data_IF_681395608232
#
_entry.id   IF_681395608232
#
_cell.length_a   1.000
_cell.length_b   1.000
_cell.length_c   1.000
_cell.angle_alpha   90.00
_cell.angle_beta   90.00
_cell.angle_gamma   90.00
#
_symmetry.space_group_name_H-M   'P 1'
#
loop_
_entity.id
_entity.type
_entity.pdbx_description
1 polymer ?
#
# COMPACT_ATOMS: atom_id res chain seq x y z
N UNK A 1 -10.32 -1.17 -10.14
CA UNK A 1 -10.63 -1.41 -8.79
C UNK A 1 -11.32 -0.10 -7.98
N UNK A 2 -11.70 -0.45 -6.73
CA UNK A 2 -12.84 -0.50 -6.00
C UNK A 2 -12.68 1.37 -5.79
N UNK A 3 -11.83 2.02 -5.83
CA UNK A 3 -11.48 3.42 -5.31
C UNK A 3 -11.97 4.30 -6.47
N UNK A 4 -12.36 3.42 -7.78
CA UNK A 4 -13.42 3.70 -9.16
C UNK A 4 -14.65 3.96 -9.65
N UNK A 5 -15.23 3.21 -8.07
CA UNK A 5 -16.35 3.07 -8.00
C UNK A 5 -17.40 4.09 -8.34
N UNK A 6 -18.51 4.02 -9.51
CA UNK A 6 -19.02 4.98 -9.64
C UNK A 6 -19.72 6.31 -8.58
N UNK A 7 -19.88 5.34 -7.49
CA UNK A 7 -20.24 5.99 -5.64
C UNK A 7 -19.01 6.95 -5.59
N UNK A 8 -17.97 6.46 -5.46
CA UNK A 8 -16.84 6.38 -4.61
C UNK A 8 -16.31 7.59 -5.94
N UNK A 9 -16.38 8.04 -7.16
CA UNK A 9 -15.62 9.11 -7.75
C UNK A 9 -16.92 10.11 -7.79
N UNK A 10 -18.18 9.77 -7.42
CA UNK A 10 -19.25 11.04 -7.08
C UNK A 10 -18.87 11.66 -5.64
N UNK A 11 -18.36 10.83 -5.04
CA UNK A 11 -18.12 11.22 -3.65
C UNK A 11 -16.89 11.97 -3.56
N UNK A 12 -16.09 11.56 -4.00
CA UNK A 12 -14.57 12.29 -4.07
C UNK A 12 -14.54 13.29 -4.86
N UNK A 13 -15.58 13.91 -5.83
CA UNK A 13 -16.01 14.73 -6.83
C UNK A 13 -14.60 14.67 -8.20
N UNK A 14 -14.32 15.96 -8.38
CA UNK A 14 -12.89 16.15 -9.14
C UNK A 14 -11.97 16.49 -8.45
N UNK A 15 -11.51 16.17 -7.59
CA UNK A 15 -10.58 15.96 -6.93
C UNK A 15 -9.08 15.02 -7.83
N UNK A 16 -7.93 15.54 -8.05
CA UNK A 16 -7.46 14.66 -8.59
C UNK A 16 -6.38 13.61 -7.89
N UNK A 17 -5.92 11.94 -8.06
CA UNK A 17 -5.39 11.61 -7.27
C UNK A 17 -4.09 12.32 -6.28
N UNK A 18 -3.18 12.28 -5.15
CA UNK A 18 -1.89 12.25 -4.94
C UNK A 18 -1.14 11.13 -5.71
N UNK A 19 -0.99 10.61 -5.86
CA UNK A 19 -0.45 9.82 -6.59
C UNK A 19 -1.52 8.56 -7.03
N UNK A 20 -0.59 7.70 -8.23
CA UNK A 20 -0.72 6.45 -9.01
C UNK A 20 0.13 5.49 -8.96
N UNK A 21 -0.38 4.08 -8.62
CA UNK A 21 0.23 2.75 -8.76
C UNK A 21 0.23 2.41 -9.47
N UNK A 22 0.67 2.17 -11.12
CA UNK A 22 0.72 0.93 -12.20
C UNK A 22 1.43 -0.19 -11.87
N UNK A 23 0.17 -1.14 -12.08
CA UNK A 23 0.61 -2.74 -11.49
C UNK A 23 0.51 -3.08 -13.01
N UNK A 24 1.59 -4.29 -13.42
CA UNK A 24 1.49 -5.14 -14.80
C UNK A 24 2.16 -6.41 -14.36
N UNK A 25 1.63 -7.49 -14.76
CA UNK A 25 2.03 -8.53 -14.56
C UNK A 25 1.19 -10.08 -15.15
N UNK A 26 1.73 -11.33 -14.83
CA UNK A 26 1.64 -12.11 -15.35
C UNK A 26 1.11 -13.71 -14.00
N UNK A 27 0.60 -14.44 -14.28
CA UNK A 27 0.54 -15.77 -13.84
C UNK A 27 1.16 -16.93 -14.81
N UNK A 28 2.45 -17.59 -14.62
CA UNK A 28 2.39 -18.45 -15.74
C UNK A 28 2.96 -19.31 -14.71
N UNK A 29 3.46 -20.92 -15.56
CA UNK A 29 4.02 -22.02 -14.78
C UNK A 29 5.09 -22.22 -15.58
N UNK A 30 6.32 -22.67 -15.21
CA UNK A 30 7.63 -22.89 -15.89
C UNK A 30 8.92 -22.40 -14.83
N UNK A 31 8.67 -22.09 -13.92
CA UNK A 31 9.26 -21.22 -12.39
C UNK A 31 9.86 -22.69 -12.06
N UNK A 32 10.61 -23.33 -12.31
CA UNK A 32 10.80 -24.86 -11.78
C UNK A 32 12.21 -24.82 -10.99
N UNK A 33 12.87 -23.91 -10.84
CA UNK A 33 14.36 -23.82 -10.63
C UNK A 33 13.97 -23.64 -8.95
N UNK A 34 13.59 -22.04 -8.14
CA UNK A 34 13.44 -22.07 -7.08
C UNK A 34 11.97 -20.94 -7.04
N UNK A 35 10.62 -21.78 -6.45
CA UNK A 35 9.50 -21.04 -6.33
C UNK A 35 8.54 -21.29 -4.68
N UNK A 36 9.93 -21.24 -3.96
CA UNK A 36 9.38 -21.60 -2.32
C UNK A 36 8.94 -20.11 -1.97
N UNK A 37 9.86 -19.49 -2.34
CA UNK A 37 9.42 -17.92 -1.60
C UNK A 37 8.85 -16.86 -2.28
N UNK A 38 8.00 -15.99 -2.09
CA UNK A 38 7.43 -14.74 -2.09
C UNK A 38 8.95 -13.32 -2.08
N UNK A 39 8.50 -12.54 -3.26
CA UNK A 39 9.37 -11.38 -2.96
C UNK A 39 8.47 -10.50 -2.68
N UNK A 40 8.68 -9.32 -1.86
CA UNK A 40 7.71 -7.79 -1.50
C UNK A 40 8.74 -6.76 -1.67
N UNK A 41 7.80 -5.97 -2.28
CA UNK A 41 8.71 -4.77 -2.44
C UNK A 41 10.26 -4.95 -2.92
N UNK A 42 10.53 -5.67 -4.28
CA UNK A 42 11.66 -5.86 -4.13
C UNK A 42 12.23 -4.88 -5.30
N UNK A 43 13.30 -4.46 -5.55
CA UNK A 43 14.49 -3.62 -6.53
C UNK A 43 14.90 -4.38 -6.93
N UNK A 44 15.51 -4.36 -7.78
CA UNK A 44 16.70 -5.04 -9.11
C UNK A 44 17.59 -4.20 -9.62
N UNK A 45 16.90 -2.84 -9.97
CA UNK A 45 17.48 -1.61 -10.89
C UNK A 45 17.37 -0.42 -9.88
N UNK A 46 18.79 0.52 -10.46
CA UNK A 46 18.36 1.88 -10.08
C UNK A 46 17.30 2.37 -10.92
N UNK A 47 16.66 3.36 -10.32
CA UNK A 47 16.59 4.61 -10.64
C UNK A 47 16.37 4.77 -12.79
N UNK A 48 14.99 4.24 -13.39
CA UNK A 48 15.19 4.62 -14.91
C UNK A 48 15.06 5.81 -15.04
N UNK A 49 16.22 6.47 -15.92
CA UNK A 49 16.88 7.88 -16.12
C UNK A 49 16.03 7.77 -17.48
N UNK A 50 15.33 6.90 -18.54
CA UNK A 50 15.22 7.28 -19.97
C UNK A 50 16.07 8.00 -20.69
N UNK A 51 17.64 7.16 -20.65
CA UNK A 51 18.24 6.93 -21.22
C UNK A 51 17.86 5.33 -21.86
N UNK A 52 17.35 6.04 -23.40
CA UNK A 52 16.71 4.68 -24.24
C UNK A 52 18.17 4.30 -24.89
N UNK A 53 18.04 3.22 -24.86
CA UNK A 53 19.47 2.20 -25.99
C UNK A 53 18.70 2.75 -27.53
N UNK A 54 19.05 3.03 -28.19
CA UNK A 54 18.70 3.46 -29.69
C UNK A 54 18.12 2.09 -30.17
N UNK A 55 16.52 2.27 -30.63
CA UNK A 55 15.63 1.31 -30.97
C UNK A 55 14.60 0.95 -30.34
N UNK A 56 14.37 1.46 -29.07
CA UNK A 56 13.21 1.54 -28.35
C UNK A 56 12.05 2.01 -29.10
N UNK A 57 10.71 1.49 -29.32
CA UNK A 57 9.64 2.37 -29.22
C UNK A 57 9.31 3.71 -29.13
N UNK A 58 9.66 4.32 -27.98
CA UNK A 58 9.28 5.71 -27.38
C UNK A 58 10.15 6.99 -28.36
N UNK A 59 10.53 6.77 -29.08
CA UNK A 59 10.40 7.45 -30.27
C UNK A 59 11.31 9.23 -30.14
N UNK A 60 12.02 9.03 -28.80
CA UNK A 60 13.09 10.27 -28.42
C UNK A 60 12.20 11.18 -27.67
N UNK A 61 11.23 10.98 -27.13
CA UNK A 61 10.70 11.35 -25.78
C UNK A 61 11.01 10.88 -24.63
N UNK A 62 12.25 11.49 -24.18
CA UNK A 62 12.51 11.07 -22.65
C UNK A 62 11.59 10.55 -21.80
N UNK A 63 11.56 9.27 -21.38
CA UNK A 63 9.99 8.49 -20.63
C UNK A 63 10.43 8.97 -18.72
N UNK A 64 9.78 9.64 -18.22
CA UNK A 64 9.97 10.64 -17.42
C UNK A 64 10.82 9.67 -16.13
N UNK A 65 11.82 9.68 -15.41
CA UNK A 65 12.64 8.96 -14.17
C UNK A 65 11.14 8.07 -13.43
N UNK A 66 11.71 7.18 -12.97
CA UNK A 66 10.89 6.20 -12.41
C UNK A 66 11.24 4.87 -11.81
N UNK A 67 11.22 4.56 -10.59
CA UNK A 67 11.12 3.35 -10.39
C UNK A 67 10.86 2.22 -10.43
N UNK A 68 11.52 1.06 -10.60
CA UNK A 68 10.57 -0.25 -11.03
C UNK A 68 10.82 -1.20 -9.25
N UNK A 69 9.52 -2.01 -9.27
CA UNK A 69 9.38 -2.40 -7.89
C UNK A 69 8.85 -4.01 -8.67
N UNK A 70 9.54 -4.91 -7.58
CA UNK A 70 8.72 -6.38 -8.09
C UNK A 70 8.46 -6.67 -7.08
N UNK A 71 7.08 -7.98 -6.89
CA UNK A 71 6.39 -8.44 -6.42
C UNK A 71 6.03 -10.26 -7.29
N UNK A 72 6.60 -10.90 -6.26
CA UNK A 72 5.72 -12.29 -7.05
C UNK A 72 6.42 -13.78 -5.62
N UNK A 73 4.95 -14.04 -6.20
CA UNK A 73 4.61 -15.34 -5.54
C UNK A 73 4.05 -16.46 -5.89
N UNK A 74 4.90 -17.63 -5.22
CA UNK A 74 3.90 -19.07 -5.84
C UNK A 74 2.93 -18.94 -5.79
N UNK A 75 1.75 -19.62 -6.36
CA UNK A 75 0.73 -20.01 -6.65
C UNK A 75 0.29 -21.30 -5.69
N UNK A 76 -0.74 -21.46 -5.07
CA UNK A 76 -1.27 -22.69 -4.55
C UNK A 76 -1.72 -24.21 -5.76
N UNK A 77 -1.93 -23.53 -6.80
CA UNK A 77 -2.34 -24.29 -8.15
C UNK A 77 -0.67 -25.46 -8.28
N UNK A 78 -0.05 -24.86 -8.58
CA UNK A 78 1.20 -26.17 -8.54
C UNK A 78 2.91 -25.31 -8.27
N UNK A 79 3.27 -26.26 -7.95
CA UNK A 79 4.76 -26.05 -7.43
C UNK A 79 5.36 -25.06 -8.63
N UNK A 80 5.31 -25.08 -9.78
CA UNK A 80 5.98 -24.31 -11.02
C UNK A 80 5.45 -23.30 -11.52
N UNK A 81 3.95 -23.03 -10.77
CA UNK A 81 3.33 -21.85 -10.91
C UNK A 81 3.67 -20.82 -10.24
N UNK A 82 3.39 -18.82 -10.47
CA UNK A 82 4.08 -18.52 -10.38
C UNK A 82 3.53 -17.19 -10.58
N UNK A 83 2.94 -16.10 -9.27
CA UNK A 83 2.29 -15.06 -9.78
C UNK A 83 3.81 -13.81 -10.18
N UNK A 84 3.67 -13.20 -10.75
CA UNK A 84 4.70 -12.04 -10.79
C UNK A 84 4.21 -10.66 -10.99
N UNK A 85 4.35 -9.81 -10.79
CA UNK A 85 3.81 -8.24 -11.02
C UNK A 85 5.09 -7.38 -10.66
N UNK A 86 4.98 -6.32 -11.65
CA UNK A 86 5.96 -4.95 -11.90
C UNK A 86 5.13 -4.09 -11.67
N UNK A 87 5.50 -3.09 -10.72
CA UNK A 87 5.10 -1.86 -10.09
C UNK A 87 5.46 -1.22 -10.03
N UNK A 88 4.87 0.53 -10.08
CA UNK A 88 5.73 1.72 -9.79
C UNK A 88 4.45 2.68 -9.40
N UNK A 89 5.54 3.62 -8.11
CA UNK A 89 4.81 4.52 -7.74
C UNK A 89 5.11 5.80 -8.22
N UNK A 90 4.09 6.69 -8.97
CA UNK A 90 4.11 7.72 -9.44
C UNK A 90 2.91 8.89 -9.42
N UNK A 91 3.71 10.09 -9.70
CA UNK A 91 2.38 11.25 -9.14
C UNK A 91 1.34 10.74 -10.35
N UNK A 92 0.19 11.74 -10.49
CA UNK A 92 -0.65 11.90 -11.22
C UNK A 92 -0.55 12.58 -12.49
N UNK A 93 0.55 12.91 -12.94
CA UNK A 93 1.10 13.58 -14.18
C UNK A 93 0.84 13.31 -15.24
N UNK A 94 0.30 14.03 -16.55
CA UNK A 94 -0.23 13.50 -17.49
C UNK A 94 1.26 12.72 -18.54
N UNK A 95 2.19 12.75 -18.50
CA UNK A 95 3.33 12.73 -18.97
C UNK A 95 4.03 11.37 -18.59
N UNK A 96 3.27 10.62 -17.47
CA UNK A 96 3.42 9.10 -16.33
C UNK A 96 3.17 8.29 -18.26
N UNK A 97 3.71 7.40 -17.92
CA UNK A 97 3.57 6.33 -18.71
C UNK A 97 2.66 5.47 -18.61
N UNK A 98 1.70 5.32 -19.97
CA UNK A 98 0.66 4.08 -19.94
C UNK A 98 0.94 2.88 -19.41
N UNK A 99 -0.16 2.20 -18.79
CA UNK A 99 -0.04 0.90 -18.69
C UNK A 99 0.06 -0.17 -19.72
N UNK A 100 -0.07 0.24 -21.16
CA UNK A 100 0.31 -0.58 -22.21
C UNK A 100 2.44 -0.86 -21.86
N UNK A 101 2.63 1.08 -21.61
CA UNK A 101 4.55 1.12 -21.76
C UNK A 101 4.70 0.44 -20.79
N UNK A 102 4.49 0.27 -19.57
CA UNK A 102 4.68 -0.45 -18.19
C UNK A 102 4.37 -1.87 -18.52
N UNK A 103 3.37 -2.28 -19.49
CA UNK A 103 3.82 -4.13 -19.66
C UNK A 103 4.77 -4.49 -20.61
N UNK A 104 5.00 -3.44 -21.98
CA UNK A 104 6.35 -3.38 -22.43
C UNK A 104 7.94 -3.87 -21.57
N UNK A 105 7.67 -2.53 -21.03
CA UNK A 105 8.96 -2.50 -19.63
C UNK A 105 8.80 -4.30 -19.29
N UNK A 106 7.66 -4.71 -18.62
CA UNK A 106 7.55 -5.91 -18.15
C UNK A 106 8.20 -7.26 -18.57
N UNK A 107 7.88 -6.84 -20.10
CA UNK A 107 8.00 -8.20 -20.98
C UNK A 107 9.41 -8.14 -21.17
N UNK A 108 10.55 -6.72 -20.96
CA UNK A 108 11.65 -6.85 -21.35
C UNK A 108 12.47 -7.49 -20.27
N UNK A 109 11.90 -7.01 -19.02
CA UNK A 109 12.70 -7.13 -17.45
C UNK A 109 12.64 -8.48 -16.63
N UNK A 110 11.45 -8.81 -17.29
CA UNK A 110 10.46 -10.33 -16.62
C UNK A 110 11.81 -11.11 -16.74
N UNK A 111 12.92 -11.46 -17.91
CA UNK A 111 13.87 -12.62 -17.70
C UNK A 111 15.23 -12.04 -16.92
N UNK A 112 15.25 -11.33 -16.70
CA UNK A 112 16.69 -11.02 -15.96
C UNK A 112 16.06 -11.01 -14.19
N UNK A 113 14.97 -10.42 -14.06
CA UNK A 113 14.00 -10.01 -12.93
C UNK A 113 14.57 -12.01 -12.60
N UNK A 114 13.20 -12.65 -12.92
CA UNK A 114 13.09 -14.20 -12.86
C UNK A 114 13.63 -15.57 -12.99
N UNK A 115 15.88 -14.59 -13.50
CA UNK A 115 16.69 -15.53 -14.15
C UNK A 115 16.80 -16.69 -12.76
N UNK A 116 16.73 -16.53 -12.23
CA UNK A 116 17.15 -17.53 -10.78
C UNK A 116 15.82 -18.30 -10.30
N UNK A 117 14.45 -18.25 -11.03
CA UNK A 117 13.10 -18.86 -10.50
C UNK A 117 13.51 -19.89 -12.06
N UNK A 118 13.52 -19.25 -12.91
CA UNK A 118 13.02 -20.17 -14.36
C UNK A 118 14.30 -20.25 -15.39
N UNK A 119 14.41 -21.84 -15.99
CA UNK A 119 15.81 -22.29 -16.34
C UNK A 119 15.84 -21.61 -18.16
N UNK A 120 14.57 -21.56 -18.15
CA UNK A 120 14.32 -20.65 -19.68
C UNK A 120 15.20 -19.14 -19.44
N UNK A 121 14.85 -18.50 -18.57
CA UNK A 121 15.92 -17.57 -18.33
C UNK A 121 16.81 -17.25 -17.77
N UNK A 122 17.13 -18.27 -17.28
CA UNK A 122 18.65 -18.33 -16.95
C UNK A 122 19.41 -19.09 -18.23
N UNK A 123 19.13 -19.19 -19.17
CA UNK A 123 19.70 -19.57 -20.89
C UNK A 123 19.66 -18.39 -20.99
N UNK A 124 19.13 -17.58 -21.24
CA UNK A 124 19.01 -16.21 -21.70
C UNK A 124 17.79 -15.85 -23.10
N UNK A 125 17.10 -16.89 -22.90
CA UNK A 125 15.50 -16.74 -23.53
C UNK A 125 14.78 -15.51 -23.16
N UNK A 126 14.64 -14.78 -24.12
CA UNK A 126 13.34 -13.62 -24.02
C UNK A 126 12.02 -14.35 -23.63
N UNK A 127 10.64 -13.68 -23.24
CA UNK A 127 9.71 -14.01 -22.89
C UNK A 127 8.74 -14.31 -23.93
N UNK A 128 8.81 -14.46 -25.22
CA UNK A 128 8.69 -14.79 -26.48
C UNK A 128 8.78 -16.06 -26.92
N UNK A 129 10.35 -16.54 -26.99
CA UNK A 129 11.28 -17.43 -27.05
C UNK A 129 10.46 -18.89 -25.80
N UNK A 130 10.66 -18.24 -24.49
CA UNK A 130 10.39 -19.09 -23.67
C UNK A 130 8.73 -19.63 -23.81
N UNK A 131 7.63 -18.88 -24.15
CA UNK A 131 6.70 -19.19 -24.66
C UNK A 131 6.05 -19.95 -25.65
N UNK A 132 7.00 -19.16 -26.85
CA UNK A 132 7.28 -20.44 -28.03
C UNK A 132 7.89 -21.45 -28.33
N UNK A 133 8.84 -21.56 -27.51
CA UNK A 133 9.38 -23.59 -26.44
C UNK A 133 8.36 -24.07 -25.61
N UNK A 134 7.54 -23.50 -25.37
CA UNK A 134 6.93 -24.27 -23.98
C UNK A 134 7.24 -24.11 -22.55
N UNK A 135 8.29 -24.20 -22.42
CA UNK A 135 8.93 -23.75 -21.26
C UNK A 135 8.34 -22.64 -20.49
N UNK A 136 7.84 -21.80 -20.78
CA UNK A 136 6.74 -20.99 -19.92
C UNK A 136 5.51 -20.89 -20.72
N UNK A 137 4.64 -20.93 -19.97
CA UNK A 137 3.10 -21.32 -19.81
C UNK A 137 2.42 -20.13 -19.42
N UNK A 138 2.17 -18.95 -20.24
CA UNK A 138 0.92 -18.06 -19.54
C UNK A 138 -0.14 -18.63 -19.01
N UNK A 139 -0.80 -18.25 -18.14
CA UNK A 139 -2.07 -18.40 -17.79
C UNK A 139 -2.94 -17.46 -17.66
N UNK A 140 -2.81 -15.88 -17.14
CA UNK A 140 -3.25 -15.03 -17.49
C UNK A 140 -2.22 -14.04 -17.21
N UNK A 141 -2.76 -12.44 -18.05
CA UNK A 141 -1.71 -11.11 -18.01
C UNK A 141 -2.89 -10.39 -17.20
N UNK A 142 -2.63 -9.26 -16.05
CA UNK A 142 -2.72 -8.76 -14.85
C UNK A 142 -2.27 -7.64 -15.02
N UNK A 143 -2.97 -6.10 -15.54
CA UNK A 143 -2.95 -5.28 -15.45
C UNK A 143 -3.87 -3.95 -14.21
N UNK A 144 -3.19 -3.14 -13.96
CA UNK A 144 -4.11 -2.22 -12.62
C UNK A 144 -3.37 -1.40 -12.73
N UNK A 145 -4.43 -0.08 -12.50
CA UNK A 145 -4.12 1.11 -11.62
C UNK A 145 -4.48 0.99 -10.07
N UNK A 146 -3.35 1.98 -9.66
CA UNK A 146 -4.28 2.51 -8.16
C UNK A 146 -3.79 3.67 -7.68
N UNK A 147 -5.23 4.77 -7.59
CA UNK A 147 -5.12 6.06 -7.26
C UNK A 147 -5.11 6.20 -5.97
N UNK A 148 -3.70 6.76 -5.61
CA UNK A 148 -4.16 7.23 -4.00
C UNK A 148 -4.65 8.44 -3.96
N UNK A 149 -5.24 8.84 -2.93
CA UNK A 149 -5.84 10.09 -2.06
C UNK A 149 -5.36 10.57 -0.77
N UNK A 150 -4.84 11.89 -0.34
CA UNK A 150 -4.60 11.67 1.41
C UNK A 150 -5.83 11.46 1.99
N UNK A 151 -6.93 12.09 1.40
CA UNK A 151 -8.50 12.17 2.59
C UNK A 151 -9.30 10.59 2.35
N UNK A 152 -8.42 9.58 2.69
CA UNK A 152 -8.81 8.80 2.90
C UNK A 152 -8.26 8.00 4.08
N UNK A 153 -9.55 7.19 4.58
CA UNK A 153 -10.85 6.61 4.22
C UNK A 153 -12.17 7.86 3.82
N UNK A 154 -12.56 7.04 3.00
CA UNK A 154 -13.76 8.28 2.06
C UNK A 154 -15.17 8.26 3.06
N UNK A 155 -15.03 9.46 3.45
CA UNK A 155 -16.52 9.97 4.06
C UNK A 155 -17.64 9.33 3.37
N UNK A 156 -18.75 8.80 3.96
CA UNK A 156 -19.91 8.82 3.03
C UNK A 156 -20.40 9.84 2.40
N UNK A 157 -21.42 10.02 1.41
CA UNK A 157 -21.66 10.97 0.60
C UNK A 157 -23.30 11.37 1.15
N UNK A 158 -23.96 10.54 1.61
CA UNK A 158 -25.31 10.55 2.33
C UNK A 158 -25.00 9.32 3.05
N UNK A 159 -26.59 9.65 4.05
CA UNK A 159 -27.19 8.78 4.85
C UNK A 159 -27.36 7.08 4.06
N UNK A 160 -27.00 6.10 5.22
CA UNK A 160 -27.21 4.71 4.30
C UNK A 160 -26.50 4.25 3.31
N UNK A 161 -25.49 4.82 2.97
CA UNK A 161 -24.63 4.92 2.23
C UNK A 161 -22.96 4.75 2.86
N UNK A 162 -22.54 3.16 3.00
CA UNK A 162 -20.93 3.21 3.69
C UNK A 162 -20.23 2.69 2.19
N UNK A 163 -19.27 2.87 1.99
CA UNK A 163 -18.03 2.25 1.16
C UNK A 163 -17.17 1.20 1.74
N UNK A 164 -17.01 0.04 1.57
CA UNK A 164 -16.25 -1.34 2.07
C UNK A 164 -15.10 -1.54 1.05
N UNK A 165 -14.18 -2.27 1.48
CA UNK A 165 -12.83 -2.32 0.33
C UNK A 165 -12.49 -1.18 0.00
N UNK A 166 -11.48 -1.52 -1.11
CA UNK A 166 -11.11 -0.53 -2.22
C UNK A 166 -12.01 0.94 -1.94
N UNK A 167 -13.15 0.77 -2.57
CA UNK A 167 -14.51 1.86 -2.20
C UNK A 167 -14.61 2.95 -1.34
N UNK A 168 -13.98 2.20 0.04
CA UNK A 168 -13.69 3.47 1.32
C UNK A 168 -12.36 3.95 1.11
N UNK A 169 -11.01 3.04 0.80
CA UNK A 169 -10.14 3.97 0.71
C UNK A 169 -9.11 3.39 1.79
N UNK A 170 -9.62 2.31 2.68
CA UNK A 170 -8.66 1.75 3.98
C UNK A 170 -7.90 1.45 3.57
N UNK A 171 -6.84 1.10 2.53
CA UNK A 171 -6.44 0.30 1.93
C UNK A 171 -4.84 1.04 2.13
N UNK A 172 -3.66 0.65 2.50
CA UNK A 172 -2.64 1.06 2.52
C UNK A 172 -1.98 1.63 0.63
N UNK A 173 -1.72 2.81 1.10
CA UNK A 173 -1.19 3.15 0.11
C UNK A 173 0.39 2.60 -0.35
N UNK A 174 1.05 1.59 0.67
CA UNK A 174 2.41 1.58 0.43
C UNK A 174 1.90 -0.17 -0.77
N UNK A 175 1.08 -1.07 -0.19
CA UNK A 175 1.26 -2.24 -0.75
C UNK A 175 0.03 -2.08 -1.52
N UNK A 176 -1.35 -1.20 -1.61
CA UNK A 176 -2.14 -1.74 -2.43
C UNK A 176 -2.71 -2.86 -1.93
N UNK A 177 -2.45 -3.67 -0.84
CA UNK A 177 -3.23 -5.17 -0.36
C UNK A 177 -4.93 -4.84 -0.21
N UNK A 178 -5.69 -4.71 -1.01
CA UNK A 178 -7.31 -4.33 -1.21
C UNK A 178 -7.52 -5.55 -0.07
N UNK A 179 -7.45 -6.22 -0.64
CA UNK A 179 -8.15 -7.74 -0.01
C UNK A 179 -7.20 -8.07 1.64
N UNK A 180 -6.41 -8.10 1.54
CA UNK A 180 -5.55 -7.75 2.91
C UNK A 180 -6.38 -6.55 3.85
N UNK A 181 -6.66 -5.17 3.49
CA UNK A 181 -7.08 -4.59 4.12
C UNK A 181 -8.75 -5.20 4.24
N UNK A 182 -9.09 -5.14 3.51
CA UNK A 182 -10.36 -5.54 3.51
C UNK A 182 -10.55 -7.04 4.81
N UNK A 183 -10.20 -8.13 4.44
CA UNK A 183 -10.17 -9.10 5.71
C UNK A 183 -9.86 -8.84 7.43
N UNK A 184 -8.93 -7.88 7.07
CA UNK A 184 -8.61 -7.07 8.24
C UNK A 184 -9.53 -6.48 8.83
N UNK A 185 -10.28 -5.60 8.36
CA UNK A 185 -11.71 -4.67 8.69
C UNK A 185 -12.94 -5.55 8.68
N UNK A 186 -13.41 -6.75 7.90
CA UNK A 186 -14.45 -6.98 7.87
C UNK A 186 -15.68 -7.12 8.81
N UNK A 187 -14.80 -7.82 9.92
CA UNK A 187 -15.70 -8.27 11.08
C UNK A 187 -16.31 -7.00 11.58
N UNK A 188 -15.44 -5.89 11.82
CA UNK A 188 -15.69 -4.50 12.39
C UNK A 188 -16.59 -3.64 11.87
N UNK A 189 -16.18 -3.85 10.61
CA UNK A 189 -17.32 -2.92 10.03
C UNK A 189 -18.89 -4.14 9.68
N UNK A 190 -18.95 -5.05 9.50
CA UNK A 190 -20.16 -6.42 9.42
C UNK A 190 -20.79 -5.82 10.97
N UNK A 191 -20.10 -6.19 11.68
CA UNK A 191 -21.02 -5.65 13.41
C UNK A 191 -21.24 -4.28 13.17
N UNK A 192 -20.55 -3.47 12.90
CA UNK A 192 -20.92 -1.74 12.93
C UNK A 192 -22.37 -2.02 12.14
N UNK A 193 -22.12 -2.51 10.72
CA UNK A 193 -23.45 -2.21 10.16
C UNK A 193 -24.76 -2.79 10.59
N UNK A 194 -24.88 -4.22 10.99
CA UNK A 194 -25.60 -4.62 11.90
C UNK A 194 -26.07 -3.43 13.04
N UNK A 195 -25.49 -3.53 14.13
CA UNK A 195 -25.34 -2.47 14.79
C UNK A 195 -25.91 -1.04 14.78
N UNK A 196 -25.42 -0.58 13.14
CA UNK A 196 -26.11 0.45 12.58
C UNK A 196 -27.61 0.27 12.97
N UNK A 197 -27.85 -0.72 11.89
CA UNK A 197 -29.63 -0.77 11.34
C UNK A 197 -30.03 -1.05 12.82
N UNK A 198 -29.72 -1.60 13.69
CA UNK A 198 -30.73 -1.89 14.99
C UNK A 198 -31.12 -0.91 15.92
N UNK A 199 -30.09 -0.22 16.09
CA UNK A 199 -30.20 1.78 16.84
C UNK A 199 -30.56 2.67 15.94
N UNK A 200 -30.75 2.50 14.55
CA UNK A 200 -31.04 3.96 13.22
C UNK A 200 -30.32 4.19 13.19
N UNK A 201 -28.43 4.23 13.73
CA UNK A 201 -27.51 4.81 13.47
C UNK A 201 -27.45 5.52 12.09
N UNK A 202 -28.22 5.53 11.02
CA UNK A 202 -28.23 5.38 9.40
C UNK A 202 -27.79 6.83 8.90
N UNK A 203 -27.45 7.82 9.79
CA UNK A 203 -26.98 9.05 9.30
C UNK A 203 -25.32 8.96 9.01
N UNK A 204 -25.25 9.92 8.03
CA UNK A 204 -23.85 10.24 6.76
C UNK A 204 -23.41 10.44 8.46
N UNK A 205 -23.09 10.71 9.68
CA UNK A 205 -22.33 11.02 10.43
C UNK A 205 -22.03 9.87 11.39
N UNK A 206 -23.06 9.33 11.53
CA UNK A 206 -22.95 7.93 12.04
C UNK A 206 -22.06 7.02 11.27
N UNK A 207 -22.09 6.54 10.08
CA UNK A 207 -21.33 5.87 9.15
C UNK A 207 -20.02 6.15 8.63
N UNK A 208 -20.29 7.45 9.32
CA UNK A 208 -18.40 7.93 9.30
C UNK A 208 -18.53 7.59 10.15
N UNK A 209 -18.47 7.05 10.98
CA UNK A 209 -17.48 6.33 11.86
C UNK A 209 -17.37 5.33 12.22
N UNK A 210 -17.98 4.54 10.91
CA UNK A 210 -17.45 3.14 10.94
C UNK A 210 -16.02 3.12 9.93
N UNK A 211 -15.88 4.13 9.16
CA UNK A 211 -14.47 4.33 8.49
C UNK A 211 -14.07 5.32 8.87
N UNK A 212 -14.24 5.47 10.19
CA UNK A 212 -13.26 6.67 10.52
C UNK A 212 -11.70 7.16 10.09
N UNK A 213 -11.29 8.28 10.62
CA UNK A 213 -9.82 8.29 10.35
C UNK A 213 -8.85 7.62 10.70
N UNK A 214 -7.58 6.80 10.00
CA UNK A 214 -7.04 5.93 10.22
C UNK A 214 -5.46 6.22 10.64
N UNK A 215 -4.91 7.05 11.64
CA UNK A 215 -3.38 7.82 11.46
C UNK A 215 -2.42 6.64 10.84
N UNK A 216 -2.40 5.82 11.49
CA UNK A 216 -1.46 4.59 11.11
C UNK A 216 -1.24 4.39 9.55
N UNK A 217 -2.40 4.56 8.65
CA UNK A 217 -2.56 3.77 7.17
C UNK A 217 -2.38 5.52 6.76
N UNK A 218 -2.53 7.01 7.17
CA UNK A 218 -2.50 7.85 6.95
C UNK A 218 -0.89 7.92 6.76
N UNK A 219 -0.30 7.47 7.93
CA UNK A 219 1.28 7.72 7.91
C UNK A 219 2.47 6.95 6.93
N UNK A 220 2.10 5.85 6.10
CA UNK A 220 2.18 5.32 5.03
C UNK A 220 2.35 5.71 3.71
N UNK A 221 1.50 6.60 3.57
CA UNK A 221 1.65 7.38 2.54
C UNK A 221 2.85 8.48 2.46
N UNK A 222 3.31 8.29 3.60
CA UNK A 222 5.28 9.08 3.66
C UNK A 222 5.98 8.12 2.87
N UNK A 223 5.60 6.74 3.15
CA UNK A 223 6.84 5.58 2.62
C UNK A 223 6.67 5.84 1.09
N UNK A 224 5.64 5.83 0.61
CA UNK A 224 5.04 5.42 -1.15
C UNK A 224 5.68 7.28 -1.10
N UNK A 225 5.51 7.92 -0.85
CA UNK A 225 6.08 9.40 -1.38
C UNK A 225 7.52 9.05 -1.38
N UNK A 226 8.05 8.78 -0.45
CA UNK A 226 9.76 8.35 -0.49
C UNK A 226 10.48 7.17 -1.47
N UNK A 227 8.98 6.35 -2.12
CA UNK A 227 9.30 5.24 -2.81
C UNK A 227 8.99 5.77 -4.26
N UNK A 228 8.19 6.93 -5.08
CA UNK A 228 7.64 7.98 -5.96
C UNK A 228 9.12 8.69 -6.20
N UNK A 229 9.13 8.80 -8.04
CA UNK A 229 9.79 9.77 -8.16
C UNK A 229 9.09 10.79 -8.87
N UNK A 230 8.77 12.46 -8.18
CA UNK A 230 8.13 13.40 -8.83
C UNK A 230 8.44 13.72 -10.59
N UNK A 231 8.06 14.39 -11.27
CA UNK A 231 8.31 14.91 -12.65
C UNK A 231 9.33 15.98 -11.66
N UNK A 232 10.30 16.10 -12.83
CA UNK A 232 11.68 16.70 -12.12
C UNK A 232 12.72 17.04 -11.49
N UNK A 233 12.43 15.98 -10.63
CA UNK A 233 13.11 15.75 -9.30
C UNK A 233 14.42 14.58 -9.43
N UNK A 234 15.51 15.17 -9.19
CA UNK A 234 16.97 15.07 -9.71
C UNK A 234 17.72 14.53 -8.20
N UNK A 235 17.35 13.51 -7.81
CA UNK A 235 17.41 12.77 -6.80
C UNK A 235 18.42 11.59 -7.18
N UNK A 236 19.51 11.33 -6.61
CA UNK A 236 20.15 9.71 -7.19
C UNK A 236 19.80 8.57 -7.66
N UNK A 237 19.86 7.72 -8.20
CA UNK A 237 19.44 6.94 -9.21
C UNK A 237 19.37 5.73 -8.26
N UNK A 238 20.61 5.75 -6.91
CA UNK A 238 20.20 4.65 -5.85
C UNK A 238 19.72 4.82 -5.16
N UNK A 239 19.28 6.20 -4.53
CA UNK A 239 18.26 6.90 -3.99
C UNK A 239 17.28 5.81 -3.17
N UNK A 240 16.27 5.36 -4.03
CA UNK A 240 15.19 4.21 -3.20
C UNK A 240 15.66 3.13 -3.04
N UNK A 241 16.53 2.34 -3.62
CA UNK A 241 17.27 1.12 -3.15
C UNK A 241 18.21 1.21 -1.75
N UNK A 242 18.77 2.35 -1.82
CA UNK A 242 19.40 2.64 -0.33
C UNK A 242 18.72 2.86 0.56
N UNK A 243 17.31 3.39 0.54
CA UNK A 243 15.69 3.22 1.68
C UNK A 243 15.75 2.26 1.88
N UNK A 244 15.49 1.81 0.43
CA UNK A 244 14.84 0.15 1.12
C UNK A 244 15.27 -1.02 2.09
N UNK A 245 16.88 -0.84 1.28
CA UNK A 245 17.69 -1.67 1.84
C UNK A 245 17.90 -1.34 3.33
N UNK A 246 17.99 -0.03 3.76
CA UNK A 246 18.42 -0.01 5.05
C UNK A 246 17.44 0.23 5.90
N UNK A 247 16.35 0.09 5.37
CA UNK A 247 14.81 0.16 6.00
C UNK A 247 14.27 -1.65 6.43
N UNK A 248 14.60 -2.20 4.94
CA UNK A 248 14.17 -3.71 5.77
C UNK A 248 15.51 -4.65 6.40
N UNK A 249 16.76 -3.97 6.13
CA UNK A 249 17.55 -4.35 7.08
C UNK A 249 17.60 -3.87 8.84
N UNK A 250 17.29 -2.84 9.14
CA UNK A 250 16.80 -2.34 10.00
C UNK A 250 15.32 -3.45 10.86
N UNK A 251 14.69 -3.03 10.10
CA UNK A 251 13.20 -4.14 10.40
C UNK A 251 13.31 -5.57 10.70
N UNK A 252 14.31 -6.31 9.54
CA UNK A 252 14.87 -7.90 9.68
C UNK A 252 15.85 -7.81 11.05
N UNK A 253 16.31 -6.71 11.44
CA UNK A 253 17.56 -7.07 13.13
C UNK A 253 16.29 -6.80 14.39
N UNK A 254 15.35 -5.79 14.07
CA UNK A 254 14.64 -5.23 15.12
C UNK A 254 13.80 -6.60 15.44
N UNK A 255 13.41 -7.63 14.36
CA UNK A 255 12.86 -8.95 14.38
C UNK A 255 11.16 -9.14 14.09
N UNK A 256 10.69 -10.68 14.06
CA UNK A 256 9.32 -10.22 14.06
C UNK A 256 8.13 -9.24 14.37
N UNK A 257 8.39 -9.16 15.70
CA UNK A 257 7.63 -8.03 16.02
C UNK A 257 7.12 -6.72 15.39
N UNK A 258 8.36 -6.25 14.78
CA UNK A 258 8.85 -5.29 13.95
C UNK A 258 8.13 -5.65 11.96
N UNK A 259 8.76 -6.44 11.61
CA UNK A 259 8.72 -6.69 10.04
C UNK A 259 7.54 -7.42 10.18
N UNK A 260 7.10 -8.50 11.19
CA UNK A 260 5.51 -9.14 10.30
C UNK A 260 4.26 -7.92 10.51
N UNK A 261 3.99 -6.73 11.08
CA UNK A 261 2.96 -6.29 11.01
C UNK A 261 2.70 -5.17 9.80
N UNK A 262 3.93 -4.83 9.95
CA UNK A 262 4.60 -3.99 8.37
C UNK A 262 4.45 -4.74 7.14
N UNK A 263 4.85 -5.90 7.05
CA UNK A 263 4.66 -6.88 6.03
C UNK A 263 2.88 -7.04 5.87
N UNK A 264 2.09 -7.11 6.83
CA UNK A 264 0.60 -6.87 6.84
C UNK A 264 0.02 -5.42 6.57
N UNK A 265 0.44 -4.77 6.35
CA UNK A 265 0.27 -3.28 6.45
C UNK A 265 -0.46 -2.62 7.70
N UNK A 266 0.29 -3.31 8.80
CA UNK A 266 0.07 -2.72 10.14
C UNK A 266 1.08 -1.86 11.02
N UNK A 267 1.08 -0.61 10.28
CA UNK A 267 1.77 0.27 11.12
C UNK A 267 1.10 0.39 12.76
N UNK A 268 2.23 0.24 13.20
CA UNK A 268 2.20 0.45 14.65
C UNK A 268 3.48 1.85 15.25
N UNK A 269 3.02 2.41 15.90
CA UNK A 269 3.56 3.34 16.33
C UNK A 269 5.23 3.18 17.41
N UNK A 270 4.67 2.30 18.22
CA UNK A 270 6.40 1.95 18.59
C UNK A 270 7.41 0.82 17.98
N UNK A 271 7.06 -0.07 16.87
CA UNK A 271 7.60 -0.55 15.71
C UNK A 271 8.10 0.53 14.63
N UNK A 272 7.58 1.11 14.49
CA UNK A 272 7.57 2.40 13.48
C UNK A 272 8.85 3.45 14.27
N UNK A 273 8.59 4.25 15.65
CA UNK A 273 9.58 4.98 16.15
C UNK A 273 10.91 4.24 16.23
N UNK A 274 10.55 3.11 16.75
CA UNK A 274 12.14 2.41 16.83
C UNK A 274 13.07 2.02 15.25
N UNK A 275 12.25 1.94 14.30
CA UNK A 275 12.90 1.92 12.71
C UNK A 275 13.41 3.22 12.25
N UNK A 276 12.73 4.09 12.81
CA UNK A 276 13.28 5.62 12.42
C UNK A 276 14.50 6.26 13.43
N UNK A 277 14.38 5.61 14.78
CA UNK A 277 15.81 5.95 15.46
C UNK A 277 16.76 5.03 14.71
N UNK A 278 16.50 3.74 14.55
CA UNK A 278 18.11 3.22 13.99
C UNK A 278 18.00 3.60 12.30
N UNK A 279 16.91 3.85 11.75
CA UNK A 279 17.99 4.72 10.44
C UNK A 279 18.45 6.05 10.26
N UNK A 280 18.01 6.52 11.54
CA UNK A 280 18.91 8.21 11.67
C UNK A 280 20.01 7.24 12.34
N UNK A 281 20.16 6.61 13.13
CA UNK A 281 21.66 6.06 13.94
C UNK A 281 22.63 5.28 12.80
N UNK A 282 21.75 4.94 11.97
CA UNK A 282 23.06 4.29 10.98
C UNK A 282 23.13 4.77 9.62
N UNK A 283 21.93 5.83 9.16
CA UNK A 283 22.83 6.83 8.00
C UNK A 283 22.13 8.30 8.42
N UNK A 284 23.21 8.83 9.34
CA UNK A 284 22.96 10.08 9.72
C UNK A 284 22.24 11.32 8.65
N UNK A 285 23.43 10.96 7.41
CA UNK A 285 23.02 11.92 6.72
C UNK A 285 21.69 11.78 5.49
N UNK A 286 21.47 10.47 5.31
CA UNK A 286 20.14 9.88 4.77
C UNK A 286 18.87 11.13 5.31
N UNK A 287 18.72 11.01 6.56
CA UNK A 287 17.63 12.11 7.00
C UNK A 287 17.90 13.19 6.75
N UNK A 288 18.66 14.04 6.52
CA UNK A 288 18.82 15.64 5.91
C UNK A 288 18.21 15.28 4.05
N UNK A 289 18.81 14.25 3.85
CA UNK A 289 18.14 13.81 2.03
C UNK A 289 16.85 13.32 1.95
N UNK A 290 16.45 13.04 2.67
CA UNK A 290 15.31 12.31 2.47
C UNK A 290 14.37 13.56 2.81
N UNK A 291 13.82 14.78 3.70
CA UNK A 291 13.93 16.00 3.89
C UNK A 291 14.01 16.60 2.72
N UNK A 292 15.01 16.51 2.17
CA UNK A 292 14.96 17.57 1.11
C UNK A 292 14.44 17.31 -0.28
N UNK A 293 14.23 15.59 -0.43
CA UNK A 293 13.47 15.42 -1.51
C UNK A 293 12.05 15.29 -1.28
N UNK A 294 11.44 14.48 0.16
CA UNK A 294 10.10 14.78 0.25
C UNK A 294 9.84 15.96 0.75
N UNK A 295 10.42 17.07 0.96
CA UNK A 295 10.27 17.98 1.43
C UNK A 295 9.41 18.71 2.34
N UNK A 296 9.74 19.99 3.00
CA UNK A 296 9.33 20.22 4.91
C UNK A 296 7.76 20.15 4.66
N UNK A 297 7.16 20.63 4.13
CA UNK A 297 5.28 20.78 4.45
C UNK A 297 4.99 19.43 4.44
N UNK A 298 5.39 18.54 3.44
CA UNK A 298 5.19 16.77 3.88
C UNK A 298 5.48 16.02 4.61
N UNK A 299 6.76 16.66 5.69
CA UNK A 299 7.10 16.00 6.33
C UNK A 299 6.41 16.32 7.87
N UNK A 300 5.81 17.14 7.98
CA UNK A 300 4.93 18.46 8.99
C UNK A 300 3.61 17.91 9.00
N UNK A 301 3.06 17.60 8.02
CA UNK A 301 1.97 16.68 7.07
C UNK A 301 2.27 15.29 7.92
N UNK A 302 3.23 14.21 7.41
CA UNK A 302 3.12 13.31 8.12
C UNK A 302 3.27 12.78 9.78
N UNK A 303 4.67 14.02 10.46
CA UNK A 303 4.67 14.38 11.73
C UNK A 303 3.44 14.29 12.21
N UNK A 304 2.00 14.88 11.85
CA UNK A 304 0.65 15.55 12.32
C UNK A 304 0.12 13.58 12.85
N UNK A 305 -0.07 13.13 11.47
CA UNK A 305 -0.42 11.44 11.10
C UNK A 305 0.31 10.74 12.36
N UNK A 306 1.64 10.99 12.38
CA UNK A 306 2.22 10.34 13.94
C UNK A 306 1.93 10.75 14.58
N UNK A 307 1.93 11.96 15.04
CA UNK A 307 1.22 12.20 16.27
C UNK A 307 0.16 11.88 16.90
N UNK A 308 -0.74 12.08 15.82
CA UNK A 308 -2.38 11.34 16.70
C UNK A 308 -2.01 10.02 16.34
N UNK A 309 -1.39 9.31 15.70
CA UNK A 309 -1.13 7.65 16.11
C UNK A 309 -0.89 7.17 17.07
N UNK A 310 0.64 7.93 17.97
CA UNK A 310 0.82 7.95 19.14
C UNK A 310 -0.19 8.45 20.29
N UNK A 311 -1.16 9.16 20.34
CA UNK A 311 -2.47 9.77 21.08
C UNK A 311 -3.10 8.92 20.86
N UNK A 312 -3.78 7.68 19.51
CA UNK A 312 -5.07 6.87 19.44
C UNK A 312 -3.89 6.08 20.22
N UNK A 313 -3.30 5.30 20.18
CA UNK A 313 -2.20 4.34 20.67
C UNK A 313 -2.67 4.56 23.17
N UNK A 314 -2.35 6.01 23.33
CA UNK A 314 -2.35 5.88 24.20
C UNK A 314 -3.93 5.74 24.48
N UNK A 315 -4.63 6.47 23.87
CA UNK A 315 -6.23 6.83 24.53
C UNK A 315 -6.80 5.28 24.18
N UNK A 316 -6.85 4.46 23.22
CA UNK A 316 -6.90 3.11 23.30
C UNK A 316 -6.72 2.43 24.59
N UNK A 317 -5.19 2.31 25.11
CA UNK A 317 -5.08 1.58 26.35
C UNK A 317 -5.29 2.26 27.51
N UNK A 318 -5.29 3.64 27.78
CA UNK A 318 -5.76 4.74 28.91
C UNK A 318 -7.20 4.76 29.27
N UNK A 319 -7.74 4.87 28.28
CA UNK A 319 -9.65 5.29 28.02
C UNK A 319 -10.25 4.01 27.25
N UNK A 320 -9.67 3.20 26.37
CA UNK A 320 -10.41 2.25 26.02
C UNK A 320 -11.39 1.45 26.71
N UNK A 321 -11.28 0.61 27.78
CA UNK A 321 -11.68 0.20 28.73
C UNK A 321 -12.81 0.94 28.84
N UNK A 322 -12.71 2.06 29.81
CA UNK A 322 -13.98 2.98 30.19
C UNK A 322 -14.52 3.41 28.91
N UNK A 323 -14.30 3.83 28.29
CA UNK A 323 -15.40 4.13 27.01
C UNK A 323 -16.42 3.40 26.14
N UNK A 324 -15.72 1.50 26.28
CA UNK A 324 -16.53 0.74 25.75
C UNK A 324 -16.87 -0.17 27.36
N UNK A 325 -16.84 0.79 28.44
CA UNK A 325 -17.85 0.30 29.70
C UNK A 325 -19.11 1.02 29.76
N UNK A 326 -18.75 2.47 29.55
CA UNK A 326 -19.57 3.86 28.76
C UNK A 326 -20.85 3.39 27.98
N UNK A 327 -19.86 2.67 26.56
CA UNK A 327 -21.00 2.37 26.07
C UNK A 327 -21.97 1.41 26.08
N UNK A 328 -21.86 0.07 26.74
CA UNK A 328 -22.30 -0.81 27.52
C UNK A 328 -23.76 -0.16 28.21
N UNK A 329 -23.04 0.80 29.40
CA UNK A 329 -24.16 1.24 29.85
C UNK A 329 -25.15 2.23 29.46
N UNK A 330 -24.43 3.19 28.32
CA UNK A 330 -25.70 3.47 27.57
C UNK A 330 -26.73 2.87 26.62
N UNK A 331 -26.52 1.68 26.31
CA UNK A 331 -26.76 0.84 25.33
C UNK A 331 -27.93 0.09 26.70
N UNK A 332 -27.77 -0.50 27.72
CA UNK A 332 -28.45 -0.49 29.04
C UNK A 332 -29.60 0.46 28.87
N UNK A 333 -29.24 1.82 29.25
CA UNK A 333 -30.00 2.53 29.57
C UNK A 333 -30.72 3.42 28.18
N UNK A 334 -31.02 2.15 26.85
CA UNK A 334 -31.72 2.80 25.65
C UNK A 334 -31.10 3.92 24.49
N UNK A 335 -29.86 4.61 25.52
CA UNK A 335 -29.24 5.16 24.66
C UNK A 335 -28.41 4.78 23.31
N UNK A 336 -28.68 3.86 22.67
CA UNK A 336 -27.95 2.61 21.60
C UNK A 336 -27.09 3.72 20.55
N UNK A 337 -27.65 4.72 20.03
CA UNK A 337 -27.13 5.29 19.21
C UNK A 337 -25.42 5.85 19.66
N UNK A 338 -26.07 6.57 20.72
CA UNK A 338 -24.69 7.31 21.47
C UNK A 338 -23.72 5.91 22.00
N UNK A 339 -23.99 4.79 22.60
CA UNK A 339 -23.22 3.45 22.54
C UNK A 339 -22.72 3.18 21.20
N UNK A 340 -23.38 3.22 20.23
CA UNK A 340 -22.67 3.14 18.80
C UNK A 340 -21.44 3.67 18.47
N UNK A 341 -21.72 5.21 18.73
CA UNK A 341 -20.95 6.30 18.63
C UNK A 341 -19.45 6.15 19.37
N UNK A 342 -19.65 5.55 20.42
CA UNK A 342 -18.53 5.09 21.28
C UNK A 342 -17.95 3.63 20.92
N UNK A 343 -18.57 2.91 20.70
CA UNK A 343 -17.98 1.62 20.15
C UNK A 343 -16.86 1.55 19.08
N UNK A 344 -17.37 2.77 18.42
CA UNK A 344 -16.84 3.32 16.71
C UNK A 344 -15.75 4.35 17.29
N UNK A 345 -15.96 5.26 18.27
CA UNK A 345 -14.48 5.55 18.80
C UNK A 345 -13.61 4.52 19.25
N UNK A 346 -13.75 4.04 20.41
CA UNK A 346 -12.60 3.14 20.86
C UNK A 346 -12.44 2.05 19.64
N UNK A 347 -12.63 1.61 18.92
CA UNK A 347 -12.19 1.03 17.69
C UNK A 347 -11.32 1.70 16.49
N UNK A 348 -11.51 2.88 16.27
CA UNK A 348 -11.09 4.13 15.40
C UNK A 348 -9.56 4.28 16.48
N UNK A 349 -9.32 4.34 17.59
CA UNK A 349 -8.78 3.98 18.53
C UNK A 349 -7.96 2.67 18.54
N UNK A 350 -7.82 1.55 18.35
CA UNK A 350 -7.47 0.15 17.95
C UNK A 350 -7.07 0.28 16.60
N UNK A 351 -7.54 0.32 15.82
CA UNK A 351 -7.37 -0.21 14.55
C UNK A 351 -6.50 1.16 13.98
N UNK A 352 -6.56 2.51 14.19
CA UNK A 352 -5.84 3.71 14.13
C UNK A 352 -4.42 3.88 14.58
N UNK A 353 -4.22 3.33 15.72
CA UNK A 353 -2.95 2.80 15.86
C UNK A 353 -2.23 1.25 15.82
N UNK A 354 -2.93 0.72 14.82
CA UNK A 354 -2.54 -0.56 14.74
C UNK A 354 -2.24 -1.57 15.84
N UNK A 355 -3.30 -1.36 16.78
CA UNK A 355 -3.43 -2.49 18.13
C UNK A 355 -4.34 -3.49 18.08
N UNK A 356 -5.43 -3.60 16.65
CA UNK A 356 -5.89 -5.03 16.49
C UNK A 356 -4.70 -5.72 16.18
N UNK A 357 -3.84 -5.69 15.50
CA UNK A 357 -2.70 -7.29 15.11
C UNK A 357 -2.43 -7.54 16.21
N UNK A 358 -2.20 -8.89 16.44
CA UNK A 358 -2.09 -10.16 16.95
C UNK A 358 -0.36 -10.91 17.11
N UNK A 359 0.61 -11.17 17.21
CA UNK A 359 1.08 -11.91 16.90
C UNK A 359 1.09 -13.44 16.63
#
# INVERSE_FOLDING_TARGET
MGNMSPISRQARGAVRPFGICIVVGTTATGFDVDNSLGDLIYTNSDLWTGDVPSGHPDGGLGSPRKQYYWEAFPTGASSTERTTYLFTYMDAAAERPTVEQQLEDYWDLLPTYQRHNAKAFANGKSVEEAVASGEIQLKRVLYGCFPTYKDSPLPPPAARVLAVGDASGIQSPLSFGGFGALTRHLRRIADAVVEAIDQGALAREDLAAVNAYLPNQAATWMFQRAMMVPIGDQRPADFVNRLLRTNFQIMSDLGPEVLKPFNQDVVQPRPLSRVLVEAVKRDPLNTPLLVYHIGPLLLADWLSHFSAMLAFDLAHHALGPAVRAAAASLEEAGDGRAAFRLRRLAEQWEFGSGQDYKL
#
